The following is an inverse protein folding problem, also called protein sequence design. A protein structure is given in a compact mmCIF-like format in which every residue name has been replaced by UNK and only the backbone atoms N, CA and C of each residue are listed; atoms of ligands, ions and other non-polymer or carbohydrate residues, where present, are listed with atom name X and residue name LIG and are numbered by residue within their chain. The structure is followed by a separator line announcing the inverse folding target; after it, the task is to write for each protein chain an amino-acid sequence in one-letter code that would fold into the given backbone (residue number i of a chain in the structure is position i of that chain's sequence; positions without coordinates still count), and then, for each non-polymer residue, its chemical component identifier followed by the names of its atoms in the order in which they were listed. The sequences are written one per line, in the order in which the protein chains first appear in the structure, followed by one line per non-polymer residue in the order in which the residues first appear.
data_IF_962042571693
#
_entry.id   IF_962042571693
#
_cell.length_a   1.000
_cell.length_b   1.000
_cell.length_c   1.000
_cell.angle_alpha   90.00
_cell.angle_beta   90.00
_cell.angle_gamma   90.00
#
_symmetry.space_group_name_H-M   'P 1'
#
loop_
_entity.id
_entity.type
_entity.pdbx_description
1 polymer ?
#
# COMPACT_ATOMS: atom_id res chain seq x y z
N UNK A 1 -14.66 -13.39 2.84
CA UNK A 1 -13.26 -13.42 2.41
C UNK A 1 -13.13 -12.92 3.74
N UNK A 2 -11.60 -13.02 4.15
CA UNK A 2 -10.87 -12.83 4.72
C UNK A 2 -9.74 -11.75 4.40
N UNK A 3 -10.20 -10.17 4.40
CA UNK A 3 -9.86 -8.66 4.27
C UNK A 3 -10.67 -7.85 3.54
N UNK A 4 -10.54 -6.65 3.38
CA UNK A 4 -11.56 -6.18 2.92
C UNK A 4 -11.49 -6.51 1.07
N UNK A 5 -12.75 -5.99 0.38
CA UNK A 5 -13.08 -6.10 -0.89
C UNK A 5 -12.67 -4.47 -1.50
N UNK A 6 -11.83 -4.47 -2.21
CA UNK A 6 -10.76 -3.33 -2.89
C UNK A 6 -11.22 -3.12 -4.34
N UNK A 7 -11.14 -2.20 -4.90
CA UNK A 7 -11.27 -1.82 -6.41
C UNK A 7 -9.78 -0.94 -6.53
N UNK A 8 -9.33 -1.11 -8.06
CA UNK A 8 -8.48 0.19 -8.14
C UNK A 8 -8.86 1.35 -8.79
N UNK A 9 -8.48 2.95 -8.19
CA UNK A 9 -7.03 3.02 -7.62
C UNK A 9 -7.63 2.40 -6.27
N UNK A 10 -6.57 1.61 -5.32
CA UNK A 10 -6.17 1.35 -3.82
C UNK A 10 -5.84 2.34 -3.04
N UNK A 11 -7.06 3.36 -2.67
CA UNK A 11 -6.38 4.50 -1.79
C UNK A 11 -5.69 4.40 -0.07
N UNK A 12 -4.77 4.41 0.10
CA UNK A 12 -3.81 4.25 1.37
C UNK A 12 -3.51 5.30 1.77
N UNK A 13 -4.25 5.23 2.84
CA UNK A 13 -4.73 6.58 3.98
C UNK A 13 -3.75 6.19 5.64
N UNK A 14 -3.11 7.19 5.76
CA UNK A 14 -2.88 6.85 7.62
C UNK A 14 -2.22 8.17 8.21
N UNK A 15 -1.27 7.71 8.98
CA UNK A 15 -0.89 8.99 10.11
C UNK A 15 0.70 7.61 10.23
N UNK A 16 1.73 8.83 10.22
CA UNK A 16 2.97 8.13 10.25
C UNK A 16 3.66 9.25 10.66
N UNK A 17 5.25 8.89 11.08
CA UNK A 17 6.38 9.45 11.54
C UNK A 17 7.44 8.60 11.33
N UNK A 18 8.36 9.13 9.62
CA UNK A 18 9.37 8.19 9.54
C UNK A 18 10.66 8.69 9.29
N UNK A 19 11.60 8.13 9.08
CA UNK A 19 12.92 8.98 9.18
C UNK A 19 12.77 9.70 7.48
N UNK A 20 13.28 11.01 7.22
CA UNK A 20 12.97 12.18 6.27
C UNK A 20 11.69 12.38 5.83
N UNK A 21 10.44 12.25 6.58
CA UNK A 21 9.20 11.69 6.17
C UNK A 21 9.03 10.52 4.79
N UNK A 22 9.89 10.40 4.99
CA UNK A 22 9.75 9.73 3.34
C UNK A 22 9.08 7.82 3.59
N UNK A 23 7.85 7.49 2.66
CA UNK A 23 7.36 6.74 2.83
C UNK A 23 7.32 6.28 1.65
N UNK A 24 6.47 4.24 1.57
CA UNK A 24 6.10 4.04 0.25
C UNK A 24 5.06 3.22 0.54
N UNK A 25 3.99 3.50 -0.11
CA UNK A 25 2.83 2.32 -0.03
C UNK A 25 3.40 1.27 -1.73
N UNK A 26 2.83 0.30 -1.18
CA UNK A 26 2.92 -0.88 -1.93
C UNK A 26 2.06 -1.66 -2.23
N UNK A 27 2.02 -2.63 -3.28
CA UNK A 27 0.88 -3.97 -3.64
C UNK A 27 1.73 -4.85 -3.75
N UNK A 28 1.46 -5.94 -3.07
CA UNK A 28 2.48 -7.65 -3.57
C UNK A 28 1.51 -8.50 -3.70
N UNK A 29 1.98 -9.59 -4.02
CA UNK A 29 1.69 -10.79 -3.74
C UNK A 29 1.99 -11.32 -2.52
N UNK A 30 1.59 -12.28 -1.61
CA UNK A 30 1.72 -12.96 -0.45
C UNK A 30 2.83 -13.62 -0.95
N UNK A 31 3.94 -14.13 -1.67
CA UNK A 31 4.63 -14.74 -1.77
C UNK A 31 5.76 -13.68 -1.77
N UNK A 32 5.61 -12.46 -1.72
CA UNK A 32 6.64 -10.92 -2.02
C UNK A 32 6.90 -10.59 -3.38
N UNK A 33 6.30 -11.16 -4.30
CA UNK A 33 6.21 -9.96 -5.39
C UNK A 33 5.11 -9.29 -5.46
N UNK A 34 6.16 -8.09 -5.89
CA UNK A 34 5.53 -6.55 -6.04
C UNK A 34 5.24 -6.61 -7.40
N UNK A 35 3.57 -5.83 -7.09
CA UNK A 35 2.69 -5.85 -8.46
C UNK A 35 3.22 -3.91 -8.61
N UNK A 36 2.74 -3.28 -7.53
CA UNK A 36 2.88 -2.01 -7.69
C UNK A 36 3.25 -0.66 -6.46
N UNK A 37 3.70 -0.01 -6.84
CA UNK A 37 4.43 0.65 -5.56
C UNK A 37 4.21 2.67 -5.76
N UNK A 38 3.63 3.20 -4.87
CA UNK A 38 3.44 4.52 -5.01
C UNK A 38 4.36 5.41 -4.09
N UNK A 39 5.51 6.42 -4.11
CA UNK A 39 6.07 6.98 -2.74
C UNK A 39 4.76 7.55 -2.16
N UNK A 40 4.96 8.31 -0.88
CA UNK A 40 4.14 9.37 -0.14
C UNK A 40 5.13 9.77 0.72
N UNK A 41 4.66 10.84 1.16
CA UNK A 41 5.61 11.96 2.44
C UNK A 41 4.56 11.29 3.66
N UNK A 42 5.28 10.92 4.71
CA UNK A 42 4.78 11.28 6.24
C UNK A 42 4.90 12.82 6.95
N UNK A 43 4.74 12.86 8.59
CA UNK A 43 5.85 12.52 9.31
C UNK A 43 6.69 12.60 9.66
N UNK A 44 7.92 13.39 10.54
CA UNK A 44 9.16 13.36 10.98
C UNK A 44 9.68 14.10 12.19
N UNK A 45 10.83 13.35 12.70
CA UNK A 45 11.51 13.68 13.81
C UNK A 45 10.08 13.94 15.20
N UNK A 46 9.29 13.09 15.09
CA UNK A 46 8.77 12.77 16.52
C UNK A 46 7.30 13.18 16.12
N UNK A 47 7.34 13.99 14.75
CA UNK A 47 5.50 14.30 14.78
C UNK A 47 5.43 13.83 13.81
N UNK A 48 3.76 12.95 13.96
CA UNK A 48 3.04 12.37 12.79
C UNK A 48 2.12 13.37 12.31
N UNK A 49 2.32 13.02 10.74
CA UNK A 49 1.67 13.76 9.69
C UNK A 49 0.54 12.58 8.74
N UNK A 50 -0.83 13.34 8.70
CA UNK A 50 -1.18 12.67 7.65
C UNK A 50 -0.81 12.17 6.49
N UNK A 51 -1.06 11.19 5.92
CA UNK A 51 -0.43 10.80 4.10
C UNK A 51 -1.89 10.27 3.80
N UNK A 52 -2.08 10.56 2.38
CA UNK A 52 -2.81 9.79 1.06
C UNK A 52 -1.99 9.53 0.20
N UNK A 53 -2.40 8.10 -0.34
CA UNK A 53 -1.65 7.87 -1.44
C UNK A 53 -2.65 6.43 -2.53
N UNK A 54 -2.52 6.02 -3.75
CA UNK A 54 -3.31 5.50 -4.44
C UNK A 54 -2.26 4.61 -4.56
N UNK A 55 -2.60 3.67 -5.03
CA UNK A 55 -2.20 2.43 -5.97
C UNK A 55 -3.08 1.70 -6.91
N UNK A 56 -2.47 1.71 -8.20
CA UNK A 56 -2.90 1.62 -9.42
C UNK A 56 -2.53 -0.19 -9.54
N UNK A 57 -3.50 -1.22 -9.86
CA UNK A 57 -2.98 -2.40 -10.28
C UNK A 57 -4.45 -2.68 -10.88
N UNK A 58 -4.43 -3.54 -11.91
CA UNK A 58 -5.55 -3.91 -12.47
C UNK A 58 -5.35 -5.85 -12.86
N UNK A 59 -6.12 -5.96 -11.85
CA UNK A 59 -6.39 -7.39 -12.01
C UNK A 59 -6.74 -8.11 -12.97
N UNK A 60 -6.43 -9.80 -13.22
CA UNK A 60 -7.42 -10.13 -14.23
C UNK A 60 -8.45 -11.00 -13.63
N UNK A 61 -8.40 -11.40 -12.96
CA UNK A 61 -9.21 -11.63 -11.99
C UNK A 61 -8.91 -12.04 -10.52
N UNK A 62 -10.66 -12.18 -9.68
CA UNK A 62 -10.17 -11.64 -8.47
C UNK A 62 -8.71 -12.37 -7.53
N UNK A 63 -8.37 -11.66 -6.87
CA UNK A 63 -7.22 -12.27 -6.30
C UNK A 63 -6.65 -11.47 -4.74
N UNK A 64 -6.01 -12.62 -4.14
CA UNK A 64 -5.94 -11.84 -2.73
C UNK A 64 -4.04 -11.19 -2.73
N UNK A 65 -4.04 -10.05 -2.21
CA UNK A 65 -3.04 -9.06 -2.43
C UNK A 65 -2.86 -8.78 -0.78
N UNK A 66 -1.51 -8.41 -0.90
CA UNK A 66 -0.98 -7.32 0.68
C UNK A 66 -0.57 -5.79 0.34
N UNK A 67 -1.46 -4.70 0.96
CA UNK A 67 -1.06 -4.02 0.89
C UNK A 67 -0.24 -3.02 1.98
N UNK A 68 0.93 -2.40 1.94
CA UNK A 68 1.68 -1.81 3.00
C UNK A 68 2.03 -0.40 2.75
N UNK A 69 2.32 -0.09 3.74
CA UNK A 69 3.16 1.14 4.05
C UNK A 69 4.03 0.95 5.08
N UNK A 70 5.29 1.50 4.60
CA UNK A 70 6.77 1.64 5.00
C UNK A 70 7.48 2.50 4.86
N UNK A 71 8.30 3.25 6.22
CA UNK A 71 9.29 4.03 5.67
C UNK A 71 10.20 3.35 4.89
N UNK A 72 10.85 4.38 4.07
CA UNK A 72 11.76 4.20 3.16
C UNK A 72 13.15 4.25 3.65
N UNK A 73 14.09 3.74 3.70
CA UNK A 73 15.22 4.17 3.99
C UNK A 73 15.81 4.56 2.53
N UNK A 74 16.71 5.94 2.66
CA UNK A 74 17.21 6.38 1.49
C UNK A 74 18.73 5.28 0.73
N UNK A 75 18.77 4.26 1.29
CA UNK A 75 19.63 3.62 1.01
C UNK A 75 19.58 1.86 0.65
N UNK A 76 18.06 1.94 0.48
CA UNK A 76 17.40 1.14 0.06
C UNK A 76 17.66 -0.75 0.52
N UNK A 77 18.21 -0.56 2.08
CA UNK A 77 18.06 -2.16 2.72
C UNK A 77 16.86 -2.86 2.90
N UNK A 78 15.97 -2.09 2.48
CA UNK A 78 14.32 -2.72 2.97
C UNK A 78 13.40 -2.16 3.45
N UNK A 79 11.95 -2.10 3.58
CA UNK A 79 11.19 -1.45 4.26
C UNK A 79 11.11 -0.94 6.04
N UNK A 80 11.11 0.13 6.19
CA UNK A 80 11.62 0.46 7.65
C UNK A 80 9.93 0.35 8.25
N UNK A 81 9.45 -0.34 9.24
CA UNK A 81 8.32 -0.46 10.49
C UNK A 81 7.54 -0.72 9.52
N UNK A 82 6.95 -1.47 8.54
CA UNK A 82 6.61 -2.09 7.42
C UNK A 82 5.09 -2.57 7.90
N UNK A 83 3.58 -1.62 7.58
CA UNK A 83 2.51 -2.48 7.99
C UNK A 83 2.21 -2.98 6.76
N UNK A 84 1.53 -3.92 6.87
CA UNK A 84 0.69 -5.02 6.01
C UNK A 84 -0.53 -5.76 6.30
N UNK A 85 -2.03 -5.14 5.54
CA UNK A 85 -3.28 -5.30 5.17
C UNK A 85 -3.66 -6.52 4.42
N UNK A 86 -3.95 -7.96 4.73
CA UNK A 86 -4.51 -8.19 3.33
C UNK A 86 -5.64 -8.09 2.85
N UNK A 87 -6.08 -7.75 1.52
CA UNK A 87 -6.94 -7.58 1.03
C UNK A 87 -7.35 -7.95 -0.35
N UNK A 88 -8.50 -8.19 -1.09
CA UNK A 88 -8.91 -9.03 -1.85
C UNK A 88 -9.12 -7.79 -2.96
N UNK A 89 -8.21 -7.77 -4.33
CA UNK A 89 -8.58 -7.20 -5.50
C UNK A 89 -9.72 -7.40 -6.38
N UNK A 90 -10.09 -7.03 -6.85
CA UNK A 90 -10.94 -7.36 -8.16
C UNK A 90 -10.84 -6.72 -9.49
N UNK A 91 -11.51 -7.19 -10.29
CA UNK A 91 -11.00 -6.40 -11.97
C UNK A 91 -12.28 -5.27 -11.92
N UNK A 92 -11.80 -4.28 -12.17
CA UNK A 92 -13.25 -3.58 -12.76
C UNK A 92 -13.85 -4.00 -13.64
N UNK A 93 -15.46 -3.48 -13.94
CA UNK A 93 -16.52 -3.96 -14.33
C UNK A 93 -16.85 -5.52 -13.44
N UNK A 94 -16.34 -5.24 -12.22
CA UNK A 94 -17.26 -6.77 -11.54
C UNK A 94 -18.39 -6.26 -10.55
N UNK A 95 -19.36 -7.18 -10.68
CA UNK A 95 -19.99 -6.77 -9.24
C UNK A 95 -19.52 -6.21 -8.12
N UNK A 96 -18.14 -6.54 -7.56
CA UNK A 96 -17.29 -5.55 -6.62
C UNK A 96 -16.88 -4.52 -7.14
N UNK A 97 -16.78 -4.10 -8.18
CA UNK A 97 -15.93 -2.87 -8.23
C UNK A 97 -16.91 -2.55 -9.80
N UNK A 98 -17.60 -2.27 -9.89
CA UNK A 98 -18.69 -1.82 -11.41
C UNK A 98 -18.62 -0.86 -11.95
#
# INVERSE_FOLDING_TARGET
AIGDTVCSPVVVAGYSNTFEASLLAQMSQRDGVLLTQTPATGGNLGLYTDFVTSLEYAPAAPQPILVSASGSDGIGLGPVDQTRVPVSIYPAGTTQCP
#
